data_IF_351982693639
#
_entry.id   IF_351982693639
#
_cell.length_a   1.000
_cell.length_b   1.000
_cell.length_c   1.000
_cell.angle_alpha   90.00
_cell.angle_beta   90.00
_cell.angle_gamma   90.00
#
_symmetry.space_group_name_H-M   'P 1'
#
loop_
_entity.id
_entity.type
_entity.pdbx_description
1 polymer ?
#
# COMPACT_ATOMS: atom_id res chain seq x y z
N UNK A 1 -39.14 -6.26 6.56
CA UNK A 1 -37.19 -5.85 5.56
C UNK A 1 -36.54 -4.18 6.59
N UNK A 2 -35.63 -5.34 7.45
CA UNK A 2 -35.23 -5.22 8.89
C UNK A 2 -34.12 -4.17 8.42
N UNK A 3 -34.42 -2.85 9.18
CA UNK A 3 -33.45 -1.56 8.83
C UNK A 3 -32.26 -2.10 9.32
N UNK A 4 -30.93 -2.16 8.78
CA UNK A 4 -29.62 -2.71 9.11
C UNK A 4 -29.37 -1.22 9.46
N UNK A 5 -29.78 -1.21 10.77
CA UNK A 5 -28.98 -1.06 12.27
C UNK A 5 -27.62 -0.70 12.16
N UNK A 6 -26.85 0.14 11.35
CA UNK A 6 -25.33 0.26 11.09
C UNK A 6 -25.21 0.20 12.59
N UNK A 7 -24.11 -0.79 13.32
CA UNK A 7 -23.74 -0.72 14.57
C UNK A 7 -22.26 0.00 14.57
N UNK A 8 -22.38 1.26 14.25
CA UNK A 8 -21.23 2.20 14.54
C UNK A 8 -20.33 1.83 15.42
N UNK A 9 -19.38 1.16 15.29
CA UNK A 9 -18.17 1.04 16.46
C UNK A 9 -18.12 2.15 17.19
N UNK A 10 -18.01 2.57 18.67
CA UNK A 10 -17.54 3.07 19.38
C UNK A 10 -16.63 3.81 18.81
N UNK A 11 -16.97 5.58 19.32
CA UNK A 11 -16.62 6.38 18.27
C UNK A 11 -14.99 6.09 17.88
N UNK A 12 -14.35 5.81 16.84
CA UNK A 12 -13.12 5.04 16.92
C UNK A 12 -12.18 6.76 16.59
N UNK A 13 -11.92 7.21 17.74
CA UNK A 13 -11.35 9.15 17.22
C UNK A 13 -10.09 9.11 16.48
N UNK A 14 -9.76 8.24 15.78
CA UNK A 14 -8.55 7.70 14.88
C UNK A 14 -8.97 7.51 13.42
N UNK A 15 -10.37 6.84 13.13
CA UNK A 15 -10.57 6.60 12.02
C UNK A 15 -10.73 7.32 10.54
N UNK A 16 -9.93 7.09 9.56
CA UNK A 16 -10.03 8.15 8.30
C UNK A 16 -11.25 8.43 8.08
N UNK A 17 -12.30 7.76 8.27
CA UNK A 17 -14.03 8.39 7.51
C UNK A 17 -14.72 8.50 9.25
N UNK A 18 -15.55 8.96 9.12
CA UNK A 18 -15.88 9.72 10.52
C UNK A 18 -17.35 9.22 10.43
N UNK A 19 -18.05 9.26 9.06
CA UNK A 19 -18.91 8.74 9.26
C UNK A 19 -19.60 8.39 7.97
N UNK A 20 -21.21 7.58 7.57
CA UNK A 20 -21.10 6.81 6.60
C UNK A 20 -21.62 7.30 5.31
N UNK A 21 -21.63 9.13 5.45
CA UNK A 21 -22.07 9.55 4.20
C UNK A 21 -20.50 10.10 3.96
N UNK A 22 -19.86 10.44 4.33
CA UNK A 22 -17.71 10.88 4.27
C UNK A 22 -17.58 9.43 2.89
N UNK A 23 -17.93 7.94 3.63
CA UNK A 23 -17.39 6.95 2.96
C UNK A 23 -18.59 6.68 1.41
N UNK A 24 -20.13 7.23 1.18
CA UNK A 24 -20.95 6.83 0.25
C UNK A 24 -20.52 8.18 -1.03
N UNK A 25 -20.08 9.26 -0.38
CA UNK A 25 -19.21 9.99 -1.22
C UNK A 25 -17.76 10.03 -1.73
N UNK A 26 -16.83 9.33 -1.27
CA UNK A 26 -15.57 8.84 -1.37
C UNK A 26 -15.89 7.74 -2.31
N UNK A 27 -16.91 6.94 -2.21
CA UNK A 27 -17.25 5.77 -2.87
C UNK A 27 -18.10 6.52 -4.72
N UNK A 28 -19.12 7.55 -4.61
CA UNK A 28 -19.41 7.42 -5.67
C UNK A 28 -18.17 8.56 -6.73
N UNK A 29 -17.63 9.03 -5.76
CA UNK A 29 -16.64 9.54 -6.60
C UNK A 29 -15.09 8.68 -7.20
N UNK A 30 -15.27 7.57 -6.40
CA UNK A 30 -14.12 6.51 -6.89
C UNK A 30 -15.10 5.71 -8.65
N UNK A 31 -16.22 5.78 -8.56
CA UNK A 31 -17.05 5.26 -9.65
C UNK A 31 -17.20 6.49 -10.53
N UNK A 32 -17.83 7.12 -10.42
CA UNK A 32 -18.21 8.21 -11.29
C UNK A 32 -17.17 9.04 -11.85
N UNK A 33 -15.94 9.67 -11.48
CA UNK A 33 -14.36 9.37 -12.06
C UNK A 33 -13.16 9.13 -11.46
N UNK A 34 -13.23 7.66 -12.12
CA UNK A 34 -12.02 6.54 -11.50
C UNK A 34 -10.87 7.37 -11.75
N UNK A 35 -10.76 7.63 -13.07
CA UNK A 35 -9.61 8.38 -13.70
C UNK A 35 -9.26 9.25 -12.86
N UNK A 36 -9.59 10.31 -11.70
CA UNK A 36 -9.62 11.73 -11.07
C UNK A 36 -9.10 11.58 -9.74
N UNK A 37 -9.95 10.16 -9.47
CA UNK A 37 -9.95 9.78 -7.71
C UNK A 37 -8.84 8.66 -7.98
N UNK A 38 -8.64 7.67 -8.77
CA UNK A 38 -7.21 7.06 -9.08
C UNK A 38 -5.77 7.79 -8.86
N UNK A 39 -5.73 8.70 -9.81
CA UNK A 39 -4.70 9.98 -10.05
C UNK A 39 -4.36 10.11 -8.73
N UNK A 40 -5.51 10.87 -8.05
CA UNK A 40 -5.45 11.73 -6.41
C UNK A 40 -4.47 10.53 -5.62
N UNK A 41 -5.17 9.61 -5.51
CA UNK A 41 -4.80 8.59 -4.30
C UNK A 41 -3.36 7.82 -4.86
N UNK A 42 -2.50 7.46 -5.92
CA UNK A 42 -1.54 6.96 -6.28
C UNK A 42 -0.63 8.32 -5.86
N UNK A 43 -0.55 9.75 -6.70
CA UNK A 43 -0.14 10.81 -6.13
C UNK A 43 0.05 10.39 -4.76
N UNK A 44 -1.25 10.75 -3.85
CA UNK A 44 -0.83 10.72 -2.58
C UNK A 44 -0.18 9.96 -1.47
N UNK A 45 -0.41 8.48 -1.95
CA UNK A 45 -0.21 7.12 -1.01
C UNK A 45 1.12 7.02 -1.53
N UNK A 46 1.57 6.76 -2.80
CA UNK A 46 2.87 6.07 -3.42
C UNK A 46 3.72 7.12 -3.95
N UNK A 47 4.97 6.75 -3.70
CA UNK A 47 6.22 7.50 -3.69
C UNK A 47 6.66 6.87 -5.72
N UNK A 48 6.25 7.72 -6.45
CA UNK A 48 7.00 7.11 -7.92
C UNK A 48 8.31 7.66 -7.89
N UNK A 49 9.03 6.78 -8.89
CA UNK A 49 10.29 7.27 -9.78
C UNK A 49 10.36 7.97 -10.82
N UNK A 50 9.32 8.00 -11.51
CA UNK A 50 8.64 8.51 -12.90
C UNK A 50 6.73 8.51 -13.02
N UNK A 51 6.49 9.76 -13.23
CA UNK A 51 5.47 10.17 -12.95
C UNK A 51 4.54 8.71 -14.30
N UNK A 52 3.02 8.63 -14.09
CA UNK A 52 2.45 7.64 -14.69
C UNK A 52 2.02 8.77 -15.97
N UNK A 53 1.65 8.21 -17.12
CA UNK A 53 1.33 8.71 -18.60
C UNK A 53 -0.62 8.74 -18.40
N UNK A 54 -1.15 7.69 -18.18
CA UNK A 54 -2.37 7.45 -17.85
C UNK A 54 -2.72 6.54 -16.87
N UNK A 55 -3.66 6.85 -15.86
CA UNK A 55 -4.32 6.46 -14.96
C UNK A 55 -4.81 4.86 -15.24
N UNK A 56 -5.93 5.01 -16.23
CA UNK A 56 -6.66 3.29 -16.80
C UNK A 56 -6.69 3.65 -18.05
N UNK A 57 -5.88 2.37 -18.81
CA UNK A 57 -6.58 1.88 -20.24
C UNK A 57 -6.72 0.48 -20.12
N UNK A 58 -7.80 0.15 -21.21
CA UNK A 58 -7.69 -1.22 -21.60
C UNK A 58 -9.41 -1.12 -21.41
N UNK A 59 -10.04 -2.31 -21.47
CA UNK A 59 -11.29 -2.73 -21.14
C UNK A 59 -11.10 -4.40 -20.50
N UNK A 60 -12.36 -4.08 -19.22
CA UNK A 60 -12.18 -5.58 -18.57
C UNK A 60 -12.66 -6.60 -19.68
N UNK A 61 -13.05 -6.91 -20.71
CA UNK A 61 -13.97 -7.97 -21.56
C UNK A 61 -13.31 -8.14 -22.90
N UNK A 62 -11.78 -7.43 -22.54
CA UNK A 62 -10.69 -8.15 -23.72
C UNK A 62 -9.57 -8.40 -22.63
N UNK A 63 -9.66 -8.64 -21.38
CA UNK A 63 -8.69 -8.76 -20.62
C UNK A 63 -7.20 -7.80 -20.43
N UNK A 64 -7.15 -6.55 -21.25
CA UNK A 64 -6.35 -5.86 -21.80
C UNK A 64 -6.02 -4.36 -20.61
N UNK A 65 -6.88 -4.35 -19.33
CA UNK A 65 -6.79 -3.46 -18.34
C UNK A 65 -5.21 -3.17 -17.91
N UNK A 66 -4.78 -2.04 -17.80
CA UNK A 66 -3.52 -1.64 -18.13
C UNK A 66 -3.67 -0.17 -16.54
N UNK A 67 -2.94 -0.44 -15.44
CA UNK A 67 -3.16 1.00 -14.46
C UNK A 67 -1.56 1.35 -14.60
N UNK A 68 -1.78 2.89 -14.16
CA UNK A 68 -0.89 3.26 -14.15
C UNK A 68 -0.09 3.30 -15.09
N UNK A 69 -0.19 3.33 -16.40
CA UNK A 69 1.33 3.54 -17.34
C UNK A 69 2.03 4.38 -18.01
N UNK A 70 3.02 4.13 -18.04
CA UNK A 70 4.05 4.78 -18.09
C UNK A 70 4.92 5.31 -16.62
N UNK A 71 4.46 4.80 -15.25
CA UNK A 71 4.80 4.97 -14.27
C UNK A 71 5.69 3.76 -13.86
N UNK A 72 6.78 4.77 -13.52
CA UNK A 72 7.88 3.50 -12.79
C UNK A 72 7.67 3.96 -11.29
N UNK A 73 7.83 2.46 -10.52
CA UNK A 73 8.03 2.72 -8.72
C UNK A 73 8.95 1.03 -8.06
N UNK A 74 9.52 1.63 -7.47
CA UNK A 74 9.87 0.23 -6.51
C UNK A 74 8.95 0.38 -5.46
N UNK A 75 8.70 -1.10 -5.20
CA UNK A 75 7.74 -1.43 -4.09
C UNK A 75 8.90 -1.52 -2.88
N UNK A 76 9.83 -2.00 -2.68
CA UNK A 76 10.94 -2.07 -1.35
C UNK A 76 10.96 -0.74 -0.81
N UNK A 77 11.11 0.53 -2.15
CA UNK A 77 11.20 2.15 -1.88
C UNK A 77 10.33 2.49 -0.91
N UNK A 78 8.89 2.00 -1.48
CA UNK A 78 7.49 2.17 -1.04
C UNK A 78 7.31 1.80 0.80
N UNK A 79 7.87 0.35 0.47
CA UNK A 79 7.63 -0.11 2.02
C UNK A 79 8.54 -0.36 2.99
N UNK A 80 9.90 0.47 2.53
CA UNK A 80 10.95 0.37 3.37
C UNK A 80 11.57 1.47 3.31
N UNK A 81 12.36 2.01 2.27
CA UNK A 81 13.28 2.84 2.31
C UNK A 81 12.53 3.94 2.59
N UNK A 82 11.57 4.40 2.26
CA UNK A 82 10.97 5.85 2.46
C UNK A 82 10.36 6.81 3.85
N UNK A 83 9.95 5.45 4.58
CA UNK A 83 10.27 5.40 6.04
C UNK A 83 11.57 5.59 7.01
N UNK A 84 12.39 5.03 6.43
CA UNK A 84 13.83 5.35 7.01
C UNK A 84 14.14 6.91 8.13
N UNK A 85 13.89 7.94 7.17
CA UNK A 85 14.24 8.82 7.78
C UNK A 85 13.53 9.46 8.70
N UNK A 86 12.27 8.70 8.72
CA UNK A 86 11.32 9.14 10.21
C UNK A 86 11.10 8.20 11.18
N UNK A 87 11.25 7.10 10.95
CA UNK A 87 10.90 5.53 11.13
C UNK A 87 12.14 4.40 11.50
N UNK A 88 13.55 5.10 11.32
CA UNK A 88 14.61 3.88 11.31
C UNK A 88 14.36 2.72 12.49
N UNK A 89 14.19 3.27 13.90
CA UNK A 89 14.16 3.04 14.68
C UNK A 89 12.81 2.43 15.16
N UNK A 90 11.66 2.36 14.37
CA UNK A 90 10.50 1.57 14.74
C UNK A 90 10.57 0.03 14.38
N UNK A 91 9.87 -0.81 15.11
CA UNK A 91 9.45 -2.20 14.25
C UNK A 91 8.24 -1.64 13.30
N UNK A 92 8.89 -2.49 12.05
CA UNK A 92 8.37 -2.78 11.10
C UNK A 92 7.59 -3.82 11.02
N UNK A 93 8.35 -5.32 11.46
CA UNK A 93 7.82 -6.19 11.56
C UNK A 93 8.07 -6.94 12.81
N UNK A 94 6.98 -7.72 13.56
CA UNK A 94 7.01 -8.22 14.63
C UNK A 94 6.26 -10.19 14.25
N UNK A 95 7.79 -11.00 14.12
CA UNK A 95 7.69 -11.88 13.86
C UNK A 95 7.39 -12.96 15.19
N UNK A 96 5.96 -13.58 15.13
CA UNK A 96 5.74 -14.62 16.37
C UNK A 96 6.35 -16.02 15.54
N UNK A 97 6.95 -16.69 16.07
CA UNK A 97 6.94 -18.18 15.89
C UNK A 97 6.42 -19.04 16.44
N UNK A 98 6.63 -20.33 16.74
CA UNK A 98 5.82 -21.55 16.71
C UNK A 98 5.67 -21.38 18.22
N UNK A 99 7.08 -21.57 18.64
CA UNK A 99 6.99 -21.50 20.33
C UNK A 99 6.82 -19.91 20.09
N UNK A 100 5.97 -19.53 21.26
CA UNK A 100 6.07 -18.47 21.64
C UNK A 100 7.00 -17.80 22.32
N UNK A 101 7.95 -18.30 22.50
CA UNK A 101 9.54 -17.66 23.11
C UNK A 101 10.29 -17.13 21.53
N UNK A 102 10.18 -17.91 20.66
CA UNK A 102 10.96 -17.46 19.24
C UNK A 102 9.91 -16.02 18.81
N UNK A 103 10.04 -14.95 19.30
CA UNK A 103 9.54 -13.82 18.89
C UNK A 103 10.54 -12.90 18.65
N UNK A 104 10.71 -11.82 17.48
CA UNK A 104 11.40 -10.99 16.88
C UNK A 104 10.79 -10.03 16.68
N UNK A 105 11.45 -8.74 17.02
CA UNK A 105 11.20 -7.71 16.64
C UNK A 105 12.36 -6.83 15.36
N UNK A 106 11.79 -6.87 14.70
CA UNK A 106 12.80 -5.93 14.08
C UNK A 106 12.16 -4.98 13.01
N UNK A 107 13.27 -3.87 13.68
CA UNK A 107 13.10 -2.38 12.73
C UNK A 107 13.12 -2.14 11.00
N UNK A 108 12.87 -1.05 11.22
CA UNK A 108 12.81 -0.41 9.46
C UNK A 108 14.20 -0.76 9.40
N UNK A 109 15.13 -0.26 10.03
CA UNK A 109 16.68 -0.55 9.68
C UNK A 109 17.45 -1.98 9.30
N UNK A 110 16.88 -2.68 10.23
CA UNK A 110 17.20 -3.98 10.22
C UNK A 110 16.15 -4.79 8.94
N UNK A 111 15.06 -4.43 8.62
CA UNK A 111 14.17 -4.73 7.85
C UNK A 111 14.68 -4.13 6.10
N UNK A 112 15.81 -3.08 5.97
CA UNK A 112 16.15 -2.56 4.81
C UNK A 112 17.44 -3.46 4.92
N UNK A 113 17.97 -3.72 5.65
CA UNK A 113 19.42 -4.89 5.37
C UNK A 113 19.53 -6.04 5.20
N UNK A 114 18.19 -6.57 5.85
CA UNK A 114 17.99 -7.89 5.42
C UNK A 114 17.57 -8.05 3.66
N UNK A 115 16.51 -7.23 3.58
CA UNK A 115 16.13 -7.07 2.34
C UNK A 115 17.08 -6.06 1.41
N UNK A 116 18.37 -6.04 1.48
CA UNK A 116 19.53 -5.65 0.70
C UNK A 116 20.44 -6.85 0.92
N UNK A 117 20.75 -7.33 1.64
CA UNK A 117 21.45 -8.58 1.66
C UNK A 117 20.34 -9.98 0.94
N UNK A 118 19.32 -10.25 1.02
CA UNK A 118 18.88 -11.36 0.24
C UNK A 118 19.01 -10.69 -1.51
N UNK A 119 18.40 -9.74 -1.56
CA UNK A 119 18.34 -8.88 -3.38
C UNK A 119 20.04 -9.40 -3.68
N UNK A 120 21.15 -8.74 -3.02
CA UNK A 120 22.17 -9.22 -3.35
C UNK A 120 22.59 -10.67 -3.48
N UNK A 121 22.30 -11.55 -2.40
CA UNK A 121 22.16 -12.91 -3.02
C UNK A 121 21.52 -13.35 -4.17
N UNK A 122 20.35 -13.17 -4.72
CA UNK A 122 19.88 -12.94 -6.08
C UNK A 122 20.03 -12.98 -7.43
N UNK A 123 21.48 -11.81 -7.05
CA UNK A 123 21.87 -11.16 -7.80
C UNK A 123 23.29 -11.83 -8.68
N UNK A 124 24.10 -12.79 -7.78
CA UNK A 124 24.63 -13.52 -8.04
C UNK A 124 24.86 -14.78 -8.39
N UNK A 125 23.60 -15.57 -8.26
CA UNK A 125 23.19 -16.48 -8.49
C UNK A 125 22.71 -16.71 -9.84
N UNK A 126 23.42 -16.51 -10.46
CA UNK A 126 22.43 -16.61 -11.99
C UNK A 126 22.13 -18.17 -12.61
N UNK A 127 21.10 -18.17 -11.71
CA UNK A 127 20.17 -19.70 -12.45
C UNK A 127 19.30 -19.42 -11.95
N UNK A 128 17.60 -18.47 -12.60
CA UNK A 128 16.56 -18.73 -12.56
C UNK A 128 16.58 -17.82 -14.12
#
# INVERSE_FOLDING_TARGET
>A
MDTLEVIAPKELPNAYLKTFDEYKDLYLKSVQDPITFWKEQAEEFLTWDSPFESVLNGELTKGNVKYFEGGKLNVCYNCVDRHLPKKADQIALIYEGDDPKDTKNVTYSELKDKVRKSSLFFSFFPCF
#
